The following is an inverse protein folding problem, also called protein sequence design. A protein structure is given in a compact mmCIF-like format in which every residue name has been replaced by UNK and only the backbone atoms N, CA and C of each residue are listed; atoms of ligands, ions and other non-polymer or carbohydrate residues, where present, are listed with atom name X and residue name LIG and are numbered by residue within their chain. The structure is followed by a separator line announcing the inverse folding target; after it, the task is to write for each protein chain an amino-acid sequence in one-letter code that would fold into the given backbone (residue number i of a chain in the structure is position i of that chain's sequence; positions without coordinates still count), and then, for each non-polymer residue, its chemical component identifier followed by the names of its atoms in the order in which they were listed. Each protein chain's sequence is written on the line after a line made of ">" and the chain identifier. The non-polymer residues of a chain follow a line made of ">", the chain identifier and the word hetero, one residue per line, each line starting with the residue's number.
data_IF_903514243813
#
_entry.id   IF_903514243813
#
_cell.length_a   1.000
_cell.length_b   1.000
_cell.length_c   1.000
_cell.angle_alpha   90.00
_cell.angle_beta   90.00
_cell.angle_gamma   90.00
#
_symmetry.space_group_name_H-M   'P 1'
#
loop_
_entity.id
_entity.type
_entity.pdbx_description
1 polymer ?
#
# COMPACT_ATOMS: atom_id res chain seq x y z
N UNK A 1 11.53 -39.19 74.09
CA UNK A 1 11.58 -39.34 72.40
C UNK A 1 11.23 -38.53 71.86
N UNK A 2 12.11 -37.52 71.64
CA UNK A 2 11.56 -36.23 70.42
C UNK A 2 12.23 -36.61 69.16
N UNK A 3 11.12 -36.47 68.13
CA UNK A 3 11.30 -37.29 66.60
C UNK A 3 11.94 -36.00 66.02
N UNK A 4 13.25 -35.89 65.64
CA UNK A 4 13.42 -34.10 65.20
C UNK A 4 13.61 -34.75 63.38
N UNK A 5 12.62 -34.18 62.80
CA UNK A 5 12.36 -34.15 61.60
C UNK A 5 13.06 -33.06 60.80
N UNK A 6 14.22 -33.33 59.74
CA UNK A 6 14.72 -32.87 59.35
C UNK A 6 14.21 -32.16 57.86
N UNK A 7 14.10 -31.06 57.73
CA UNK A 7 13.58 -30.73 56.40
C UNK A 7 14.22 -30.74 55.02
N UNK A 8 13.42 -31.66 54.12
CA UNK A 8 14.08 -31.55 52.85
C UNK A 8 14.15 -30.49 52.21
N UNK A 9 15.48 -29.88 51.51
CA UNK A 9 15.88 -28.96 50.69
C UNK A 9 15.19 -29.03 49.45
N UNK A 10 14.24 -28.48 49.32
CA UNK A 10 14.34 -28.25 47.54
C UNK A 10 15.65 -28.15 47.02
N UNK A 11 15.77 -29.01 45.78
CA UNK A 11 16.50 -29.56 44.75
C UNK A 11 15.93 -28.30 43.62
N UNK A 12 16.68 -27.26 43.78
CA UNK A 12 16.39 -25.82 41.98
C UNK A 12 17.69 -26.87 41.16
N UNK A 13 16.83 -27.53 40.56
CA UNK A 13 17.32 -27.85 39.25
C UNK A 13 17.77 -26.32 38.48
N UNK A 14 19.09 -26.36 37.91
CA UNK A 14 19.56 -25.07 37.10
C UNK A 14 19.28 -25.42 35.75
N UNK A 15 19.06 -24.65 34.89
CA UNK A 15 18.94 -24.82 33.36
C UNK A 15 20.29 -25.57 33.04
N UNK A 16 20.23 -26.43 32.20
CA UNK A 16 21.87 -26.93 31.65
C UNK A 16 21.57 -25.61 30.13
N UNK A 17 23.31 -25.64 30.14
CA UNK A 17 23.57 -24.63 28.75
C UNK A 17 23.33 -25.38 27.23
N UNK A 18 23.28 -26.78 27.60
CA UNK A 18 22.48 -27.36 26.11
C UNK A 18 21.05 -26.94 26.03
N UNK A 19 20.43 -26.89 26.96
CA UNK A 19 18.63 -26.36 27.12
C UNK A 19 18.73 -25.00 26.32
N UNK A 20 19.53 -24.46 26.97
CA UNK A 20 19.43 -22.39 26.39
C UNK A 20 19.99 -22.40 25.21
N UNK A 21 21.16 -23.77 24.35
CA UNK A 21 21.37 -23.28 23.31
C UNK A 21 20.23 -24.13 22.26
N UNK A 22 19.40 -25.22 22.61
CA UNK A 22 18.45 -25.23 22.01
C UNK A 22 17.27 -24.37 22.02
N UNK A 23 16.74 -24.09 23.12
CA UNK A 23 15.81 -22.81 23.15
C UNK A 23 16.09 -21.72 21.82
N UNK A 24 17.48 -21.17 22.10
CA UNK A 24 18.01 -20.31 21.37
C UNK A 24 17.77 -20.26 20.14
N UNK A 25 18.13 -21.50 19.37
CA UNK A 25 18.48 -22.20 18.39
C UNK A 25 16.74 -22.06 17.41
N UNK A 26 15.83 -22.67 18.57
CA UNK A 26 14.25 -22.75 17.93
C UNK A 26 13.46 -21.18 17.79
N UNK A 27 13.80 -20.30 18.80
CA UNK A 27 13.60 -19.28 18.81
C UNK A 27 14.30 -18.22 17.55
N UNK A 28 15.87 -18.49 17.41
CA UNK A 28 16.01 -18.09 15.85
C UNK A 28 15.31 -18.75 14.78
N UNK A 29 14.80 -19.82 14.57
CA UNK A 29 14.08 -20.50 13.89
C UNK A 29 13.08 -20.12 13.78
N UNK A 30 12.24 -19.31 14.80
CA UNK A 30 11.17 -18.75 14.74
C UNK A 30 10.73 -17.62 14.33
N UNK A 31 11.65 -16.96 14.77
CA UNK A 31 12.07 -15.63 14.10
C UNK A 31 12.36 -15.54 12.45
N UNK A 32 13.06 -16.49 12.38
CA UNK A 32 13.32 -16.01 10.75
C UNK A 32 12.42 -16.62 10.15
N UNK A 33 11.74 -17.52 10.39
CA UNK A 33 10.18 -18.10 9.03
C UNK A 33 9.16 -17.13 9.35
N UNK A 34 9.16 -16.04 10.69
CA UNK A 34 8.48 -15.08 10.86
C UNK A 34 8.93 -13.56 9.76
N UNK A 35 9.93 -13.35 9.84
CA UNK A 35 10.14 -12.28 8.99
C UNK A 35 10.22 -12.46 7.49
N UNK A 36 10.33 -13.92 6.64
CA UNK A 36 10.07 -14.27 5.33
C UNK A 36 8.57 -13.58 5.32
N UNK A 37 7.51 -14.51 5.96
CA UNK A 37 6.07 -14.49 5.86
C UNK A 37 5.30 -12.86 5.74
N UNK A 38 6.32 -12.14 6.92
CA UNK A 38 5.32 -10.71 7.11
C UNK A 38 5.73 -9.68 5.74
N UNK A 39 6.62 -10.19 4.52
CA UNK A 39 7.16 -9.45 4.02
C UNK A 39 5.74 -9.22 2.64
N UNK A 40 5.50 -10.65 2.65
CA UNK A 40 4.51 -10.47 0.92
C UNK A 40 2.98 -9.87 1.78
N UNK A 41 3.03 -9.72 3.20
CA UNK A 41 1.43 -9.72 3.70
C UNK A 41 1.67 -8.16 3.84
N UNK A 42 2.32 -7.40 3.57
CA UNK A 42 2.74 -5.80 3.73
C UNK A 42 2.56 -5.77 2.43
N UNK A 43 3.46 -6.29 1.73
CA UNK A 43 3.34 -5.75 0.35
C UNK A 43 1.86 -5.89 -0.40
N UNK A 44 0.98 -7.21 0.03
CA UNK A 44 -0.41 -7.20 -0.01
C UNK A 44 -1.58 -6.03 0.17
N UNK A 45 -0.94 -5.83 1.19
CA UNK A 45 -1.92 -4.87 1.69
C UNK A 45 -1.41 -3.24 0.92
N UNK A 46 -0.44 -3.21 0.72
CA UNK A 46 -0.11 -1.80 -0.33
C UNK A 46 -0.53 -2.09 -1.36
N UNK A 47 -1.01 -2.65 -1.78
CA UNK A 47 -1.34 -3.12 -3.31
C UNK A 47 -3.00 -3.05 -3.47
N UNK A 48 -3.41 -3.68 -2.10
CA UNK A 48 -4.89 -3.43 -2.06
C UNK A 48 -5.21 -1.70 -1.58
N UNK A 49 -4.75 -1.24 -0.71
CA UNK A 49 -4.73 0.06 -0.59
C UNK A 49 -4.08 1.14 -1.96
N UNK A 50 -3.27 0.49 -2.58
CA UNK A 50 -3.35 1.32 -3.96
C UNK A 50 -4.56 1.48 -4.89
N UNK A 51 -5.28 0.04 -5.31
CA UNK A 51 -6.11 -0.46 -5.64
C UNK A 51 -7.25 0.59 -5.53
N UNK A 52 -7.75 0.66 -3.88
CA UNK A 52 -8.82 1.66 -3.35
C UNK A 52 -8.69 3.25 -3.60
N UNK A 53 -7.23 3.39 -3.60
CA UNK A 53 -6.77 4.99 -4.23
C UNK A 53 -7.42 4.63 -5.69
N UNK A 54 -6.70 4.34 -6.52
CA UNK A 54 -6.82 4.75 -7.86
C UNK A 54 -8.76 4.41 -7.97
N UNK A 55 -9.42 4.05 -7.14
CA UNK A 55 -11.06 3.80 -7.42
C UNK A 55 -11.35 4.86 -6.89
N UNK A 56 -10.62 5.67 -5.98
CA UNK A 56 -11.02 6.92 -5.33
C UNK A 56 -11.33 7.88 -6.47
N UNK A 57 -9.91 7.67 -7.12
CA UNK A 57 -9.54 8.83 -8.40
C UNK A 57 -10.15 8.41 -9.40
N UNK A 58 -10.67 7.41 -9.95
CA UNK A 58 -11.57 7.19 -11.20
C UNK A 58 -12.72 7.57 -10.47
N UNK A 59 -13.26 7.57 -9.58
CA UNK A 59 -14.96 8.03 -9.20
C UNK A 59 -15.03 9.53 -9.47
N UNK A 60 -13.68 10.62 -8.80
CA UNK A 60 -13.27 11.75 -8.68
C UNK A 60 -13.36 12.38 -10.28
N UNK A 61 -12.65 11.67 -11.10
CA UNK A 61 -12.70 11.59 -12.73
C UNK A 61 -14.12 11.50 -12.85
N UNK A 62 -14.54 10.56 -12.83
CA UNK A 62 -16.04 10.36 -13.57
C UNK A 62 -16.93 11.56 -12.94
N UNK A 63 -17.06 12.04 -11.46
CA UNK A 63 -17.22 13.21 -11.00
C UNK A 63 -17.23 14.78 -11.82
N UNK A 64 -15.71 14.34 -12.21
CA UNK A 64 -15.66 15.73 -12.98
C UNK A 64 -15.77 15.53 -14.40
N UNK A 65 -16.07 14.54 -15.00
CA UNK A 65 -16.50 14.44 -16.42
C UNK A 65 -17.92 14.92 -16.63
N UNK A 66 -18.85 14.21 -15.44
CA UNK A 66 -20.73 14.91 -15.39
C UNK A 66 -20.70 16.15 -15.08
N UNK A 67 -19.71 16.88 -14.47
CA UNK A 67 -20.04 18.15 -14.67
C UNK A 67 -19.21 19.69 -15.56
N UNK A 68 -18.51 18.93 -16.39
CA UNK A 68 -17.56 19.42 -17.22
C UNK A 68 -18.00 18.61 -18.70
N UNK A 69 -18.59 17.79 -18.94
CA UNK A 69 -18.84 17.01 -20.08
C UNK A 69 -17.42 16.30 -21.08
N UNK A 70 -16.42 16.60 -20.36
CA UNK A 70 -14.78 16.01 -20.97
C UNK A 70 -14.39 15.44 -19.60
N UNK A 71 -13.41 14.67 -19.63
CA UNK A 71 -11.90 14.28 -18.78
C UNK A 71 -10.73 15.41 -18.54
N UNK A 72 -9.99 15.72 -17.82
CA UNK A 72 -9.33 16.29 -18.03
C UNK A 72 -7.73 15.59 -18.86
N UNK A 73 -7.18 16.93 -19.39
CA UNK A 73 -6.63 16.24 -20.44
C UNK A 73 -4.94 15.88 -19.78
N UNK A 74 -4.15 14.88 -20.30
CA UNK A 74 -3.06 14.58 -19.71
C UNK A 74 -2.27 15.55 -19.14
N UNK A 75 -2.19 16.97 -19.59
CA UNK A 75 -1.27 18.03 -19.09
C UNK A 75 -2.02 18.47 -18.50
N UNK A 76 -3.56 18.68 -18.13
CA UNK A 76 -4.14 18.95 -17.15
C UNK A 76 -3.48 18.23 -15.55
N UNK A 77 -3.84 16.63 -16.04
CA UNK A 77 -3.18 15.67 -15.23
C UNK A 77 -4.68 15.76 -13.91
N UNK A 78 -4.00 14.58 -12.77
CA UNK A 78 -4.86 14.65 -11.61
C UNK A 78 -5.19 16.14 -10.73
N UNK A 79 -4.02 16.66 -10.82
CA UNK A 79 -4.23 18.48 -10.57
C UNK A 79 -5.44 19.15 -10.40
N UNK A 80 -6.37 18.72 -11.41
CA UNK A 80 -7.21 19.15 -12.19
C UNK A 80 -8.68 18.64 -11.05
N UNK A 81 -8.40 17.71 -10.66
CA UNK A 81 -9.61 17.15 -9.54
C UNK A 81 -9.38 18.17 -8.08
N UNK A 82 -8.08 18.78 -7.84
CA UNK A 82 -7.50 19.82 -6.59
C UNK A 82 -8.17 20.81 -6.84
N UNK A 83 -7.85 21.91 -8.02
CA UNK A 83 -7.03 22.87 -8.48
C UNK A 83 -7.91 22.73 -9.83
N UNK A 84 -8.08 24.35 -10.21
CA UNK A 84 -9.30 24.47 -11.26
C UNK A 84 -8.05 24.74 -12.44
N UNK A 85 -7.68 23.61 -13.58
CA UNK A 85 -6.91 23.90 -14.18
C UNK A 85 -6.78 24.91 -15.27
N UNK A 86 -5.22 25.09 -15.72
CA UNK A 86 -5.49 26.77 -17.03
C UNK A 86 -5.48 25.37 -18.11
N UNK A 87 -5.54 26.10 -18.77
CA UNK A 87 -5.24 26.13 -20.17
C UNK A 87 -6.66 25.40 -21.04
N UNK A 88 -6.84 24.73 -22.14
CA UNK A 88 -8.15 24.44 -22.89
C UNK A 88 -8.05 23.16 -22.98
N UNK A 89 -8.98 22.15 -22.66
CA UNK A 89 -10.38 22.50 -22.90
C UNK A 89 -10.28 23.45 -21.08
N UNK A 90 -10.88 24.46 -20.94
CA UNK A 90 -11.30 25.10 -19.98
C UNK A 90 -12.69 24.32 -19.08
N UNK A 91 -12.61 24.03 -17.86
CA UNK A 91 -13.97 23.32 -17.51
C UNK A 91 -14.89 24.86 -16.79
N UNK A 92 -15.56 24.29 -17.38
CA UNK A 92 -17.03 25.31 -17.45
C UNK A 92 -17.59 25.33 -15.61
N UNK A 93 -18.34 24.18 -14.86
CA UNK A 93 -18.53 24.18 -14.16
C UNK A 93 -17.91 23.22 -13.21
N UNK A 94 -16.51 24.03 -12.98
CA UNK A 94 -15.66 23.50 -12.12
C UNK A 94 -15.83 23.48 -10.55
N UNK A 95 -15.72 22.21 -9.95
CA UNK A 95 -15.66 22.20 -8.20
C UNK A 95 -14.35 20.87 -7.85
N UNK A 96 -13.38 21.41 -6.45
CA UNK A 96 -12.84 20.44 -6.04
C UNK A 96 -13.06 19.06 -6.25
N UNK A 97 -13.06 18.00 -6.66
CA UNK A 97 -13.55 16.56 -6.53
C UNK A 97 -12.56 15.94 -5.08
N UNK A 98 -11.36 16.24 -5.37
CA UNK A 98 -10.92 16.04 -3.94
C UNK A 98 -10.03 16.71 -3.20
N UNK A 99 -9.90 16.50 -1.53
CA UNK A 99 -9.19 17.94 -0.94
C UNK A 99 -7.76 18.00 -1.14
N UNK A 100 -7.13 16.79 -1.48
CA UNK A 100 -5.55 16.57 -2.00
C UNK A 100 -5.79 15.21 -2.57
N UNK A 101 -4.69 15.34 -3.14
CA UNK A 101 -4.04 13.49 -3.93
C UNK A 101 -3.74 13.12 -3.39
N UNK A 102 -4.05 11.64 -3.01
CA UNK A 102 -3.85 10.61 -2.15
C UNK A 102 -2.00 10.68 -3.26
N UNK A 103 -1.20 10.16 -2.42
CA UNK A 103 0.22 9.37 -2.61
C UNK A 103 -0.27 7.74 -2.25
N UNK A 104 0.57 7.38 -3.21
CA UNK A 104 0.70 5.75 -2.93
C UNK A 104 1.29 4.95 -1.81
N UNK A 105 0.97 4.13 -1.74
CA UNK A 105 1.85 3.39 -0.15
C UNK A 105 3.23 3.37 -0.58
N UNK A 106 4.47 3.38 -1.13
CA UNK A 106 5.64 3.15 -2.01
C UNK A 106 5.77 5.08 -1.71
N UNK A 107 5.40 6.29 -1.61
CA UNK A 107 5.74 7.14 -1.14
C UNK A 107 5.73 8.20 -3.09
N UNK A 108 5.13 7.38 -3.85
CA UNK A 108 5.08 7.84 -5.07
C UNK A 108 3.80 8.56 -5.31
N UNK A 109 3.03 9.95 -6.35
CA UNK A 109 2.19 10.23 -7.06
C UNK A 109 1.85 9.22 -8.04
N UNK A 110 0.37 9.45 -8.05
CA UNK A 110 0.03 8.05 -9.10
C UNK A 110 -0.06 9.31 -10.45
N UNK A 111 -0.14 8.47 -11.25
CA UNK A 111 -0.13 8.83 -12.64
C UNK A 111 -1.42 8.71 -13.45
N UNK A 112 -1.10 9.53 -14.75
CA UNK A 112 -2.73 9.57 -15.06
C UNK A 112 -2.34 9.94 -17.24
N UNK A 113 -2.92 8.90 -17.44
CA UNK A 113 -2.70 9.80 -18.94
C UNK A 113 -4.37 9.35 -19.82
N UNK A 114 -4.32 10.30 -20.60
CA UNK A 114 -5.35 10.20 -21.72
C UNK A 114 -5.15 10.92 -22.96
N UNK A 115 -5.69 9.99 -23.82
CA UNK A 115 -5.67 8.73 -23.94
C UNK A 115 -5.12 7.66 -23.24
N UNK A 116 -5.47 6.53 -22.30
CA UNK A 116 -5.12 5.23 -21.91
C UNK A 116 -3.95 4.41 -22.33
N UNK A 117 -2.99 3.99 -22.50
CA UNK A 117 -2.33 3.00 -23.04
C UNK A 117 -2.72 1.69 -23.05
N UNK A 118 -3.49 1.38 -21.94
CA UNK A 118 -3.93 0.06 -21.50
C UNK A 118 -5.89 0.56 -22.01
N UNK A 119 -5.86 1.14 -21.69
CA UNK A 119 -7.35 1.65 -22.01
C UNK A 119 -7.45 2.33 -23.27
N UNK A 120 -7.48 2.86 -24.41
CA UNK A 120 -7.08 3.55 -25.65
C UNK A 120 -8.37 3.75 -25.58
N UNK A 121 -9.53 3.95 -25.13
CA UNK A 121 -10.70 4.25 -25.23
C UNK A 121 -11.16 5.43 -24.38
N UNK A 122 -10.11 5.28 -23.23
CA UNK A 122 -11.19 5.92 -21.94
C UNK A 122 -9.62 6.80 -21.00
N UNK A 123 -9.10 6.15 -20.37
CA UNK A 123 -7.85 7.10 -19.19
C UNK A 123 -7.36 5.73 -18.14
N UNK A 124 -5.61 6.32 -18.44
CA UNK A 124 -5.22 5.10 -17.06
C UNK A 124 -4.77 6.02 -16.15
N UNK A 125 -5.12 5.11 -14.92
CA UNK A 125 -4.69 5.71 -13.97
C UNK A 125 -3.89 4.90 -12.52
N UNK A 126 -2.85 4.95 -12.41
CA UNK A 126 -2.24 4.02 -11.97
C UNK A 126 -1.00 4.97 -10.83
N UNK A 127 -0.61 3.41 -9.89
CA UNK A 127 0.86 3.65 -9.29
C UNK A 127 2.22 3.12 -10.29
N UNK A 128 3.51 3.43 -9.83
CA UNK A 128 4.60 2.83 -10.46
C UNK A 128 5.17 1.75 -9.29
N UNK A 129 4.04 1.26 -8.80
CA UNK A 129 4.44 0.44 -7.63
C UNK A 129 5.91 0.33 -6.70
N UNK A 130 6.15 -0.84 -6.84
CA UNK A 130 7.45 -0.89 -5.50
C UNK A 130 8.68 0.18 -5.82
N UNK A 131 9.13 -0.23 -7.41
CA UNK A 131 10.49 0.29 -7.76
C UNK A 131 10.10 1.39 -8.00
N UNK A 132 8.64 2.49 -8.21
CA UNK A 132 8.65 3.75 -8.81
C UNK A 132 9.11 4.24 -10.03
N UNK A 133 9.22 3.24 -11.00
CA UNK A 133 9.33 3.16 -12.45
C UNK A 133 7.99 3.12 -13.06
N UNK A 134 7.71 4.13 -13.95
CA UNK A 134 6.63 3.96 -14.34
C UNK A 134 6.39 2.54 -15.75
N UNK A 135 5.44 2.10 -16.25
CA UNK A 135 5.04 1.63 -17.53
C UNK A 135 6.10 0.16 -17.69
N UNK A 136 6.18 -0.80 -16.61
CA UNK A 136 6.53 -2.25 -16.13
C UNK A 136 5.89 -2.84 -15.70
N UNK A 137 5.88 -4.06 -15.28
CA UNK A 137 5.33 -5.26 -14.71
C UNK A 137 4.39 -4.95 -13.21
N UNK A 138 5.12 -4.59 -12.03
CA UNK A 138 4.86 -4.12 -10.91
C UNK A 138 3.81 -2.57 -10.89
N UNK A 139 3.81 -1.83 -12.16
CA UNK A 139 2.30 -0.90 -11.50
C UNK A 139 1.20 -1.82 -11.49
N UNK A 140 0.32 -0.76 -10.93
CA UNK A 140 -0.78 -1.29 -10.27
C UNK A 140 -1.44 -0.27 -10.83
N UNK A 141 -2.52 -0.48 -11.68
CA UNK A 141 -3.50 0.43 -12.62
C UNK A 141 -4.94 0.16 -12.58
N UNK A 142 -5.83 1.23 -13.27
CA UNK A 142 -6.97 1.02 -13.47
C UNK A 142 -7.73 -0.45 -14.61
N UNK A 143 -6.94 -0.70 -15.07
CA UNK A 143 -7.24 -1.61 -15.44
C UNK A 143 -6.98 -3.26 -14.56
N UNK A 144 -6.63 -2.83 -13.38
CA UNK A 144 -6.43 -4.26 -12.40
C UNK A 144 -7.68 -4.33 -11.24
N UNK A 145 -8.76 -3.42 -11.66
CA UNK A 145 -9.87 -3.01 -10.86
C UNK A 145 -11.08 -4.01 -11.58
#
# INVERSE_FOLDING_TARGET
>A
MKHTQTPLRPSTSGFTLVEMILVLAIVALLVGAAVVNFGGVLEGGKKTTSKGHISGIISALRAYEVDNMFLPTTQQGLSALVEKPSGRPAPQSWSAKLKKLPIDPWGNPYHYRRPGTKDKGGFDVYSAGPDGVPDNADDIGSWDI
#
